data_IF_992814931870
#
_entry.id   IF_992814931870
#
_cell.length_a   1.000
_cell.length_b   1.000
_cell.length_c   1.000
_cell.angle_alpha   90.00
_cell.angle_beta   90.00
_cell.angle_gamma   90.00
#
_symmetry.space_group_name_H-M   'P 1'
#
loop_
_entity.id
_entity.type
_entity.pdbx_description
1 polymer ?
#
# COMPACT_ATOMS: atom_id res chain seq x y z
N UNK A 1 3.43 -3.37 -49.16
CA UNK A 1 2.59 -2.92 -48.43
C UNK A 1 2.93 -4.44 -47.10
N UNK A 2 4.03 -4.13 -46.33
CA UNK A 2 4.16 -4.79 -45.41
C UNK A 2 3.23 -4.07 -44.25
N UNK A 3 1.92 -4.52 -43.86
CA UNK A 3 1.34 -4.22 -42.72
C UNK A 3 2.05 -5.03 -41.15
N UNK A 4 3.28 -4.44 -40.63
CA UNK A 4 3.92 -5.44 -39.84
C UNK A 4 2.72 -4.91 -38.42
N UNK A 5 1.15 -6.02 -38.51
CA UNK A 5 0.47 -6.12 -37.54
C UNK A 5 1.34 -7.08 -36.21
N UNK A 6 1.84 -5.54 -35.73
CA UNK A 6 1.97 -5.87 -34.28
C UNK A 6 1.01 -5.93 -32.94
N UNK A 7 0.22 -7.22 -33.09
CA UNK A 7 -0.26 -7.26 -32.31
C UNK A 7 0.01 -7.35 -30.98
N UNK A 8 -0.84 -5.80 -30.78
CA UNK A 8 -0.23 -5.16 -29.16
C UNK A 8 -0.83 -5.82 -28.11
N UNK A 9 -0.44 -7.19 -27.87
CA UNK A 9 -0.85 -7.92 -26.36
C UNK A 9 0.03 -7.18 -25.73
N UNK A 10 -0.77 -5.85 -25.06
CA UNK A 10 -0.80 -5.54 -23.87
C UNK A 10 -0.50 -7.06 -22.60
N UNK A 11 1.07 -6.74 -22.06
CA UNK A 11 1.48 -8.13 -21.04
C UNK A 11 0.38 -8.04 -20.41
N UNK A 12 -0.17 -9.12 -19.78
CA UNK A 12 -1.32 -9.11 -18.12
C UNK A 12 -0.49 -8.11 -17.23
N UNK A 13 -1.27 -7.75 -16.33
CA UNK A 13 -1.16 -6.86 -15.72
C UNK A 13 -0.06 -7.43 -14.20
N UNK A 14 -0.54 -8.87 -14.24
CA UNK A 14 0.33 -9.62 -13.50
C UNK A 14 2.00 -9.69 -14.19
N UNK A 15 2.25 -9.79 -14.90
CA UNK A 15 3.47 -10.07 -15.68
C UNK A 15 4.42 -8.20 -15.22
N UNK A 16 3.52 -6.95 -15.90
CA UNK A 16 4.00 -5.98 -15.57
C UNK A 16 3.70 -5.20 -14.28
N UNK A 17 3.47 -6.17 -13.45
CA UNK A 17 3.62 -5.87 -11.55
C UNK A 17 4.85 -6.77 -11.11
N UNK A 18 5.08 -8.09 -11.30
CA UNK A 18 5.99 -8.77 -11.25
C UNK A 18 7.06 -7.80 -12.18
N UNK A 19 7.80 -7.53 -13.11
CA UNK A 19 8.85 -6.67 -13.85
C UNK A 19 8.91 -5.27 -12.94
N UNK A 20 7.39 -4.55 -12.45
CA UNK A 20 7.92 -3.38 -12.22
C UNK A 20 8.29 -3.43 -10.31
N UNK A 21 8.00 -5.14 -9.82
CA UNK A 21 8.22 -5.77 -8.22
C UNK A 21 10.46 -5.76 -8.42
N UNK A 22 10.63 -6.37 -9.51
CA UNK A 22 12.14 -7.04 -9.76
C UNK A 22 12.83 -5.02 -10.20
N UNK A 23 12.39 -4.74 -10.59
CA UNK A 23 13.06 -3.06 -11.17
C UNK A 23 13.30 -2.28 -9.46
N UNK A 24 12.23 -2.46 -8.82
CA UNK A 24 12.22 -1.37 -7.81
C UNK A 24 13.16 -1.66 -6.91
N UNK A 25 14.00 -0.01 -6.56
CA UNK A 25 15.38 0.10 -5.74
C UNK A 25 14.70 0.62 -4.40
N UNK A 26 15.57 0.29 -3.16
CA UNK A 26 15.40 0.26 -2.27
C UNK A 26 14.58 1.81 -1.85
N UNK A 27 14.83 2.77 -2.70
CA UNK A 27 14.24 4.34 -2.50
C UNK A 27 13.04 4.26 -2.92
N UNK A 28 12.33 3.16 -3.76
CA UNK A 28 10.95 3.19 -4.45
C UNK A 28 10.33 2.75 -3.32
N UNK A 29 10.92 1.37 -2.51
CA UNK A 29 10.17 0.73 -1.70
C UNK A 29 10.27 1.36 -0.15
N UNK A 30 10.80 2.36 0.37
CA UNK A 30 10.44 3.51 1.49
C UNK A 30 9.53 4.37 0.68
N UNK A 31 9.46 4.67 -0.76
CA UNK A 31 8.72 5.87 -0.68
C UNK A 31 7.38 5.84 -0.60
N UNK A 32 7.18 3.93 -1.36
CA UNK A 32 5.51 3.55 -1.35
C UNK A 32 5.21 2.92 0.42
N UNK A 33 6.42 2.60 0.92
CA UNK A 33 6.13 2.28 2.71
C UNK A 33 5.44 3.84 3.18
N UNK A 34 6.05 4.75 2.93
CA UNK A 34 5.36 6.60 3.07
C UNK A 34 4.22 6.52 2.46
N UNK A 35 3.87 6.33 1.16
CA UNK A 35 3.06 6.63 0.49
C UNK A 35 1.29 5.80 1.13
N UNK A 36 1.80 4.17 1.45
CA UNK A 36 0.77 3.85 2.42
C UNK A 36 0.28 4.18 3.66
N UNK A 37 1.10 5.14 4.22
CA UNK A 37 1.17 5.42 5.70
C UNK A 37 0.88 6.23 5.94
N UNK A 38 0.60 7.57 4.47
CA UNK A 38 0.07 8.44 4.66
C UNK A 38 -1.31 8.34 4.18
N UNK A 39 -1.57 7.79 3.47
CA UNK A 39 -2.93 7.09 2.68
C UNK A 39 -3.96 6.37 4.55
N UNK A 40 -3.13 5.94 4.81
CA UNK A 40 -3.78 5.38 6.20
C UNK A 40 -4.04 6.23 7.15
N UNK A 41 -3.27 6.89 7.29
CA UNK A 41 -3.36 8.53 8.40
C UNK A 41 -4.32 9.12 7.67
N UNK A 42 -4.80 9.55 6.22
CA UNK A 42 -5.69 9.88 5.89
C UNK A 42 -6.90 9.46 6.05
N UNK A 43 -7.31 8.11 5.75
CA UNK A 43 -7.85 7.66 6.14
C UNK A 43 -8.89 7.47 7.64
N UNK A 44 -7.68 7.38 8.40
CA UNK A 44 -8.01 6.68 9.81
C UNK A 44 -8.69 8.23 10.45
N UNK A 45 -7.86 9.23 9.87
CA UNK A 45 -8.15 10.57 10.35
C UNK A 45 -9.92 11.31 9.53
N UNK A 46 -9.85 10.79 8.19
CA UNK A 46 -11.58 10.86 7.78
C UNK A 46 -12.61 10.34 8.68
N UNK A 47 -12.57 8.99 9.01
CA UNK A 47 -13.12 8.02 9.48
C UNK A 47 -13.32 8.60 11.27
N UNK A 48 -12.42 8.84 11.80
CA UNK A 48 -12.40 9.72 13.19
C UNK A 48 -11.96 11.13 13.53
N UNK A 49 -12.96 12.41 13.19
CA UNK A 49 -12.68 13.23 13.31
C UNK A 49 -12.23 13.85 15.18
N UNK A 50 -12.50 13.02 15.78
CA UNK A 50 -11.34 13.06 16.90
C UNK A 50 -9.68 12.82 17.22
N UNK A 51 -9.37 12.71 15.99
CA UNK A 51 -7.90 12.86 15.73
C UNK A 51 -7.53 14.06 14.92
N UNK A 52 -8.21 15.01 14.64
CA UNK A 52 -7.98 16.23 14.79
C UNK A 52 -6.78 17.08 14.11
N UNK A 53 -6.02 16.73 15.66
CA UNK A 53 -4.69 17.20 16.16
C UNK A 53 -3.78 16.29 16.02
N UNK A 54 -3.66 15.18 15.63
CA UNK A 54 -2.40 14.19 15.47
C UNK A 54 -1.66 14.38 14.09
N UNK A 55 -0.74 15.26 13.86
CA UNK A 55 0.23 14.96 12.75
C UNK A 55 0.52 13.41 12.32
N UNK A 56 0.61 13.18 11.22
CA UNK A 56 1.20 12.09 10.61
C UNK A 56 2.46 11.18 11.66
N UNK A 57 3.03 12.30 11.79
CA UNK A 57 4.21 12.26 13.48
C UNK A 57 3.59 11.39 14.18
N UNK A 58 2.94 12.02 14.81
CA UNK A 58 2.23 11.03 16.27
C UNK A 58 1.59 9.80 15.69
N UNK A 59 1.19 9.90 14.48
CA UNK A 59 0.32 8.08 14.10
C UNK A 59 1.13 7.47 14.01
N UNK A 60 2.55 7.52 13.34
CA UNK A 60 3.55 7.04 13.27
C UNK A 60 3.86 6.69 14.56
N UNK A 61 4.08 7.51 15.56
CA UNK A 61 4.74 7.20 17.13
C UNK A 61 4.24 6.10 17.58
N UNK A 62 2.51 6.01 17.42
CA UNK A 62 1.53 4.90 17.97
C UNK A 62 1.73 3.65 16.93
N UNK A 63 2.37 3.99 15.95
CA UNK A 63 1.72 2.57 14.64
C UNK A 63 2.88 2.40 13.89
N UNK A 64 3.62 3.18 14.05
CA UNK A 64 4.56 3.14 13.09
C UNK A 64 5.88 1.77 13.08
N UNK A 65 5.97 1.20 14.11
CA UNK A 65 6.71 0.27 14.45
C UNK A 65 5.21 -1.25 13.37
N UNK A 66 4.25 -1.11 14.24
CA UNK A 66 3.50 -2.17 13.48
C UNK A 66 3.28 -2.44 12.88
N UNK A 67 3.29 -0.98 11.86
CA UNK A 67 3.01 -0.77 10.16
C UNK A 67 4.87 -1.29 9.20
N UNK A 68 5.60 -0.88 10.19
CA UNK A 68 6.69 -1.55 9.86
C UNK A 68 7.08 -3.13 9.78
N UNK A 69 6.48 -3.77 10.42
CA UNK A 69 6.25 -5.45 10.56
C UNK A 69 5.43 -5.86 9.34
N UNK A 70 4.15 -5.30 9.74
CA UNK A 70 3.12 -5.32 8.73
C UNK A 70 3.75 -5.67 6.80
N UNK A 71 4.59 -4.01 6.98
CA UNK A 71 5.32 -3.99 5.77
C UNK A 71 6.15 -5.14 5.21
N UNK A 72 7.14 -5.59 5.53
CA UNK A 72 7.77 -6.06 5.85
C UNK A 72 7.40 -7.49 5.75
N UNK A 73 6.25 -7.73 6.25
CA UNK A 73 5.72 -9.12 6.16
C UNK A 73 5.23 -9.44 4.76
N UNK A 74 4.20 -7.92 4.16
CA UNK A 74 3.61 -8.28 2.82
C UNK A 74 5.02 -7.98 2.25
N UNK A 75 5.96 -7.47 1.95
CA UNK A 75 7.01 -7.15 1.01
C UNK A 75 7.82 -8.75 0.86
N UNK A 76 8.14 -9.14 1.99
CA UNK A 76 8.34 -11.31 1.76
C UNK A 76 7.50 -12.14 1.27
N UNK A 77 6.38 -11.94 1.52
CA UNK A 77 5.31 -13.01 1.58
C UNK A 77 4.14 -12.54 0.25
N UNK A 78 3.82 -11.61 -0.27
CA UNK A 78 3.12 -10.59 -1.31
C UNK A 78 3.28 -9.00 -1.66
N UNK A 79 4.44 -8.84 -2.39
CA UNK A 79 5.10 -7.91 -2.53
C UNK A 79 4.03 -7.04 -3.51
N UNK A 80 3.21 -8.15 -4.64
CA UNK A 80 2.49 -7.70 -5.01
C UNK A 80 1.65 -7.23 -5.12
N UNK A 81 0.74 -7.46 -4.06
CA UNK A 81 -0.27 -6.69 -2.74
C UNK A 81 -0.44 -4.79 -2.56
N UNK A 82 1.33 -4.78 -2.57
CA UNK A 82 2.12 -3.66 -1.90
C UNK A 82 1.64 -2.47 -3.43
N UNK A 83 2.23 -2.84 -4.54
CA UNK A 83 2.06 -2.29 -5.58
C UNK A 83 0.49 -2.13 -6.15
N UNK A 84 -0.15 -3.06 -6.12
CA UNK A 84 -1.31 -2.63 -6.64
C UNK A 84 -2.52 -1.61 -5.48
N UNK A 85 -2.17 -2.22 -4.30
CA UNK A 85 -2.26 -0.84 -2.97
C UNK A 85 -2.06 0.48 -3.29
N UNK A 86 -0.45 0.86 -3.89
CA UNK A 86 -0.12 1.48 -4.34
C UNK A 86 -0.99 2.42 -5.57
N UNK A 87 -0.76 1.59 -6.57
CA UNK A 87 -1.71 2.26 -7.90
C UNK A 87 -3.12 2.76 -7.38
N UNK A 88 -3.60 2.27 -6.46
CA UNK A 88 -5.01 2.11 -5.93
C UNK A 88 -5.17 3.48 -4.62
N UNK A 89 -3.99 3.65 -3.95
CA UNK A 89 -4.07 4.77 -3.06
C UNK A 89 -3.75 6.09 -3.26
N UNK A 90 -2.89 5.65 -4.56
CA UNK A 90 -3.14 7.12 -5.53
C UNK A 90 -3.78 7.27 -6.71
N UNK A 91 -5.10 6.20 -6.69
CA UNK A 91 -6.56 6.62 -7.60
C UNK A 91 -7.24 7.57 -6.48
N UNK A 92 -7.31 8.91 -6.54
CA UNK A 92 -8.36 9.77 -6.21
C UNK A 92 -9.59 9.39 -5.46
N UNK A 93 -9.81 8.76 -7.04
CA UNK A 93 -11.30 8.36 -7.65
C UNK A 93 -12.30 7.10 -7.40
N UNK A 94 -10.94 6.08 -6.98
CA UNK A 94 -11.90 5.00 -6.44
C UNK A 94 -12.22 4.63 -5.08
N UNK A 95 -12.77 4.91 -4.32
CA UNK A 95 -13.33 5.01 -2.73
C UNK A 95 -12.66 3.49 -2.35
N UNK A 96 -12.76 3.76 -1.52
CA UNK A 96 -11.99 2.74 -0.18
C UNK A 96 -11.33 1.31 -0.88
N UNK A 97 -9.77 1.26 -0.47
CA UNK A 97 -9.70 0.16 -0.89
C UNK A 97 -9.97 -0.70 0.56
N UNK A 98 -10.81 -1.11 1.02
CA UNK A 98 -11.24 -1.90 1.68
C UNK A 98 -10.59 -2.89 2.20
N UNK A 99 -9.93 -3.63 1.43
CA UNK A 99 -8.62 -5.25 1.25
C UNK A 99 -7.72 -4.39 2.35
N UNK A 100 -6.99 -3.19 1.82
CA UNK A 100 -5.99 -2.62 2.54
C UNK A 100 -6.44 -2.42 3.93
N UNK A 101 -7.51 -1.44 3.80
CA UNK A 101 -7.74 -1.00 5.16
C UNK A 101 -7.79 -2.29 6.46
N UNK A 102 -8.83 -3.31 5.66
CA UNK A 102 -8.94 -4.23 6.88
C UNK A 102 -7.89 -5.30 7.19
N UNK A 103 -7.25 -5.69 5.91
CA UNK A 103 -5.62 -6.50 6.41
C UNK A 103 -5.16 -5.75 7.23
N UNK A 104 -4.59 -4.41 7.49
CA UNK A 104 -4.14 -3.53 8.50
C UNK A 104 -4.24 -3.48 10.20
N UNK A 105 -6.27 -2.94 9.81
CA UNK A 105 -6.62 -3.35 10.92
C UNK A 105 -6.76 -4.56 11.36
N UNK A 106 -6.58 -5.63 10.70
CA UNK A 106 -6.91 -7.34 11.51
C UNK A 106 -5.24 -7.37 11.41
N UNK A 107 -4.13 -7.13 11.14
CA UNK A 107 -2.96 -7.14 11.65
C UNK A 107 -2.72 -6.40 13.19
N UNK A 108 -3.04 -5.70 13.07
CA UNK A 108 -2.98 -4.10 14.30
C UNK A 108 -3.78 -4.69 15.53
N UNK A 109 -4.73 -5.33 15.13
CA UNK A 109 -5.67 -5.91 16.24
C UNK A 109 -4.71 -6.78 17.17
N UNK A 110 -3.98 -8.28 15.72
CA UNK A 110 -3.58 -9.21 16.52
C UNK A 110 -2.57 -9.10 17.33
N UNK A 111 -2.07 -8.03 17.09
CA UNK A 111 -0.68 -7.32 17.61
C UNK A 111 -0.73 -6.25 19.14
N UNK A 112 -2.38 -5.63 19.11
CA UNK A 112 -2.70 -5.28 20.32
C UNK A 112 -3.36 -5.81 20.91
N UNK A 113 -3.64 -6.86 20.78
CA UNK A 113 -4.48 -7.96 21.27
C UNK A 113 -3.83 -7.98 22.90
N UNK A 114 -3.86 -7.84 24.31
CA UNK A 114 -3.36 -8.48 25.37
C UNK A 114 -3.52 -10.32 25.41
N UNK A 115 -2.57 -10.55 25.71
CA UNK A 115 -2.66 -12.24 26.32
C UNK A 115 -2.88 -11.95 27.34
#
# INVERSE_FOLDING_TARGET
MADDDIDDVLPPVEALLDNELAQMNEDEWVLLKNELQEYLHRIERSEYPAYESADIIGWLDDNGEIFDRFYQHLRSTKPELLLRWKDRALDLNEMNDTEFIRTWAAFRETQKAPR
#
